data_IF_838859178615
#
_entry.id   IF_838859178615
#
_cell.length_a   1.000
_cell.length_b   1.000
_cell.length_c   1.000
_cell.angle_alpha   90.00
_cell.angle_beta   90.00
_cell.angle_gamma   90.00
#
_symmetry.space_group_name_H-M   'P 1'
#
loop_
_entity.id
_entity.type
_entity.pdbx_description
1 polymer ?
#
# COMPACT_ATOMS: atom_id res chain seq x y z
N UNK A 1 7.31 0.14 2.30
CA UNK A 1 5.80 -0.68 1.63
C UNK A 1 6.82 -2.39 1.21
N UNK A 2 7.46 -1.75 -0.08
CA UNK A 2 7.61 -3.31 -0.96
C UNK A 2 8.79 -3.58 -0.29
N UNK A 3 9.36 -3.15 1.12
CA UNK A 3 10.70 -3.94 1.61
C UNK A 3 10.18 -4.39 2.70
N UNK A 4 9.01 -3.91 3.53
CA UNK A 4 8.17 -4.66 4.45
C UNK A 4 7.07 -5.90 4.67
N UNK A 5 6.49 -5.50 3.29
CA UNK A 5 5.22 -6.30 3.01
C UNK A 5 5.65 -7.18 1.39
N UNK A 6 5.37 -8.58 1.84
CA UNK A 6 5.21 -9.16 -0.46
C UNK A 6 3.80 -8.13 -0.89
N UNK A 7 4.20 -8.35 -2.10
CA UNK A 7 2.93 -8.02 -3.22
C UNK A 7 1.60 -8.69 -3.00
N UNK A 8 1.91 -9.97 -2.58
CA UNK A 8 0.45 -10.81 -2.02
C UNK A 8 -0.11 -10.28 -1.19
N UNK A 9 0.62 -9.94 0.44
CA UNK A 9 0.36 -9.60 1.24
C UNK A 9 -0.51 -8.30 1.11
N UNK A 10 0.14 -7.32 0.32
CA UNK A 10 -0.12 -6.19 -0.28
C UNK A 10 -1.49 -5.75 -0.98
N UNK A 11 -1.66 -6.86 -1.74
CA UNK A 11 -2.79 -7.35 -2.66
C UNK A 11 -4.00 -7.19 -1.92
N UNK A 12 -4.04 -8.33 -0.87
CA UNK A 12 -5.03 -9.36 -0.06
C UNK A 12 -5.46 -8.38 1.33
N UNK A 13 -4.89 -7.07 1.76
CA UNK A 13 -4.91 -6.99 2.70
C UNK A 13 -5.25 -5.36 2.30
N UNK A 14 -6.25 -4.71 3.48
CA UNK A 14 -6.59 -3.24 3.30
C UNK A 14 -6.25 -2.50 4.83
N UNK A 15 -6.44 -1.07 4.47
CA UNK A 15 -6.02 -0.52 5.85
C UNK A 15 -6.63 -0.56 6.58
N UNK A 16 -8.42 -0.49 6.62
CA UNK A 16 -9.00 -0.64 7.57
C UNK A 16 -9.83 -1.55 7.60
N UNK A 17 -9.89 -3.09 6.74
CA UNK A 17 -10.83 -4.58 6.77
C UNK A 17 -12.29 -3.54 6.36
N UNK A 18 -12.62 -2.05 5.85
CA UNK A 18 -14.06 -1.37 5.83
C UNK A 18 -14.38 -2.07 4.12
N UNK A 19 -15.45 -2.44 3.76
CA UNK A 19 -15.93 -2.50 2.70
C UNK A 19 -15.93 -1.06 2.08
N UNK A 20 -15.56 -1.37 0.69
CA UNK A 20 -15.97 0.02 0.02
C UNK A 20 -17.09 0.51 -0.58
N UNK A 21 -17.72 1.42 -0.39
CA UNK A 21 -18.89 1.53 -0.98
C UNK A 21 -19.20 1.42 -2.44
N UNK A 22 -18.10 1.70 -3.06
CA UNK A 22 -17.97 1.70 -4.45
C UNK A 22 -17.36 0.48 -5.04
N UNK A 23 -17.45 -0.73 -4.38
CA UNK A 23 -17.09 -2.35 -4.65
C UNK A 23 -17.53 -3.24 -4.00
N UNK A 24 -18.87 -3.33 -4.14
CA UNK A 24 -19.88 -3.68 -3.24
C UNK A 24 -19.82 -5.63 -3.75
N UNK A 25 -19.20 -5.36 -4.61
CA UNK A 25 -19.40 -7.00 -5.33
C UNK A 25 -18.04 -7.33 -5.20
N UNK A 26 -17.59 -6.84 -4.87
CA UNK A 26 -15.97 -7.54 -4.22
C UNK A 26 -15.79 -7.86 -2.70
N UNK A 27 -15.12 -9.15 -2.81
CA UNK A 27 -14.78 -9.65 -1.24
C UNK A 27 -14.31 -8.77 -0.38
N UNK A 28 -14.25 -8.89 0.60
CA UNK A 28 -13.79 -7.91 1.96
C UNK A 28 -12.44 -8.66 1.90
N UNK A 29 -12.06 -7.89 2.22
CA UNK A 29 -10.48 -7.93 2.75
C UNK A 29 -9.90 -7.60 4.26
N UNK A 30 -9.19 -8.35 5.00
CA UNK A 30 -8.80 -8.19 6.37
C UNK A 30 -8.21 -6.66 6.42
N UNK A 31 -8.03 -6.21 7.45
CA UNK A 31 -7.13 -4.79 8.01
C UNK A 31 -6.11 -5.45 8.03
N UNK A 32 -4.88 -4.80 7.75
CA UNK A 32 -3.54 -4.79 8.07
C UNK A 32 -3.55 -4.57 9.86
N UNK A 33 -2.29 -4.93 10.36
CA UNK A 33 -1.80 -4.62 11.72
C UNK A 33 -1.75 -3.27 12.39
N UNK A 34 -2.40 -2.94 12.98
CA UNK A 34 -2.28 -1.58 13.53
C UNK A 34 -1.43 -0.94 13.86
N UNK A 35 -0.87 -1.55 14.54
CA UNK A 35 0.42 -1.57 15.51
C UNK A 35 1.52 -1.14 14.52
N UNK A 36 1.66 -1.92 13.45
CA UNK A 36 2.63 -1.98 12.13
C UNK A 36 2.65 -0.55 11.36
N UNK A 37 0.80 -0.42 11.05
CA UNK A 37 0.70 1.08 10.73
C UNK A 37 0.89 2.25 11.22
N UNK A 38 1.12 2.07 12.94
CA UNK A 38 1.22 3.26 13.83
C UNK A 38 2.84 3.25 13.77
N UNK A 39 3.79 2.60 13.29
CA UNK A 39 4.96 2.38 13.27
C UNK A 39 5.14 2.97 11.70
N UNK A 40 4.25 2.54 10.91
CA UNK A 40 4.58 3.58 9.97
C UNK A 40 4.42 4.89 9.72
N UNK A 41 3.35 5.06 10.39
CA UNK A 41 2.91 6.91 10.64
C UNK A 41 4.30 7.49 11.22
N UNK A 42 4.84 6.90 12.78
CA UNK A 42 6.00 7.53 13.04
C UNK A 42 7.17 7.79 12.29
N UNK A 43 7.58 6.37 11.94
CA UNK A 43 8.73 6.38 10.36
C UNK A 43 8.55 7.77 9.73
N UNK A 44 7.28 7.51 9.11
CA UNK A 44 6.84 9.09 7.66
C UNK A 44 7.08 9.91 8.78
N UNK A 45 6.39 10.63 9.73
CA UNK A 45 6.78 11.89 10.34
C UNK A 45 7.86 12.15 10.80
N UNK A 46 9.15 10.88 11.32
CA UNK A 46 10.59 11.51 11.53
C UNK A 46 11.19 12.28 10.11
N UNK A 47 10.54 11.54 9.05
CA UNK A 47 11.46 12.28 8.10
C UNK A 47 10.61 13.53 6.92
N UNK A 48 8.97 13.27 7.01
CA UNK A 48 8.33 14.26 6.73
C UNK A 48 7.39 14.52 8.03
N UNK A 49 7.98 15.77 8.91
CA UNK A 49 7.55 16.23 10.28
C UNK A 49 5.75 16.93 9.88
N UNK A 50 5.77 17.41 8.82
CA UNK A 50 4.55 17.96 8.52
C UNK A 50 3.24 17.86 7.67
N UNK A 51 3.56 16.32 7.48
CA UNK A 51 2.10 15.43 7.20
C UNK A 51 1.63 15.14 7.76
N UNK A 52 0.35 15.08 7.70
CA UNK A 52 -0.55 14.48 9.00
C UNK A 52 -0.96 12.95 8.95
N UNK A 53 -1.45 12.25 9.68
CA UNK A 53 -1.48 11.33 9.55
C UNK A 53 -2.47 10.64 9.06
N UNK A 54 -3.94 11.32 8.28
CA UNK A 54 -4.90 10.90 7.74
C UNK A 54 -4.43 11.02 5.53
N UNK A 55 -3.12 12.07 5.56
CA UNK A 55 -2.35 11.66 4.36
C UNK A 55 -1.57 10.98 4.28
N UNK A 56 -0.80 10.63 5.47
CA UNK A 56 0.08 9.10 5.34
C UNK A 56 -0.59 7.72 5.28
N UNK A 57 -2.02 7.85 5.83
CA UNK A 57 -3.10 6.63 5.87
C UNK A 57 -3.23 6.29 4.25
N UNK A 58 -4.11 7.54 4.17
CA UNK A 58 -4.13 7.60 2.39
C UNK A 58 -3.13 6.95 1.69
N UNK A 59 -1.87 7.34 1.58
CA UNK A 59 -0.89 6.67 0.92
C UNK A 59 -0.86 5.36 1.08
N UNK A 60 -0.85 4.99 2.36
CA UNK A 60 -0.77 3.39 2.58
C UNK A 60 -2.23 2.96 1.95
N UNK A 61 -2.96 2.95 2.02
CA UNK A 61 -4.47 2.73 1.66
C UNK A 61 -4.24 2.70 -0.24
N UNK A 62 -3.86 3.15 -0.71
CA UNK A 62 -3.47 3.82 -2.22
C UNK A 62 -2.49 2.92 -2.76
N UNK A 63 -1.40 2.32 -1.74
CA UNK A 63 -0.40 1.27 -1.97
C UNK A 63 -1.28 0.25 -2.16
N UNK A 64 -1.97 -0.24 -1.02
CA UNK A 64 -2.46 -1.37 -1.22
C UNK A 64 -3.68 -2.11 -2.39
N UNK A 65 -4.48 -0.55 -2.62
CA UNK A 65 -5.47 -0.88 -3.58
C UNK A 65 -4.82 -0.69 -5.09
N UNK A 66 -3.46 -0.16 -5.22
CA UNK A 66 -2.71 -0.12 -6.79
C UNK A 66 -1.97 -1.79 -6.97
N UNK A 67 -1.48 -2.57 -5.47
CA UNK A 67 -1.39 -3.78 -5.57
C UNK A 67 -2.43 -4.77 -6.29
N UNK A 68 -3.28 -4.43 -5.96
CA UNK A 68 -4.74 -5.27 -6.26
C UNK A 68 -4.79 -5.18 -7.84
N UNK A 69 -4.27 -4.34 -8.42
CA UNK A 69 -4.47 -4.14 -10.02
C UNK A 69 -3.00 -4.90 -10.40
N UNK A 70 -3.61 -6.21 -11.09
CA UNK A 70 -2.53 -7.08 -11.73
C UNK A 70 -1.83 -5.84 -12.73
N UNK A 71 -0.46 -6.26 -12.34
CA UNK A 71 0.66 -5.39 -12.79
C UNK A 71 0.27 -5.33 -14.73
N UNK A 72 0.49 -4.60 -15.45
CA UNK A 72 0.59 -4.86 -16.59
C UNK A 72 1.90 -4.90 -16.95
N UNK A 73 2.53 -6.24 -16.76
CA UNK A 73 4.07 -6.40 -16.73
C UNK A 73 4.13 -6.33 -18.77
N UNK A 74 4.41 -5.51 -18.52
CA UNK A 74 5.22 -4.21 -19.92
C UNK A 74 5.46 -3.08 -19.81
N UNK A 75 6.39 -2.48 -18.75
CA UNK A 75 7.40 -1.80 -19.29
C UNK A 75 8.01 -1.45 -17.87
N UNK A 76 9.14 -1.45 -18.44
CA UNK A 76 10.59 -1.42 -16.98
C UNK A 76 11.33 -2.57 -17.03
N UNK A 77 11.42 -3.29 -18.00
CA UNK A 77 12.91 -4.41 -17.93
C UNK A 77 13.23 -3.81 -18.94
N UNK A 78 14.83 -3.57 -18.41
CA UNK A 78 16.08 -3.76 -19.50
C UNK A 78 16.16 -2.22 -20.64
N UNK A 79 17.02 -0.89 -19.65
CA UNK A 79 18.23 -0.43 -20.35
C UNK A 79 19.47 0.19 -19.71
N UNK A 80 19.70 -0.91 -19.38
CA UNK A 80 21.61 -0.39 -18.61
C UNK A 80 22.23 -1.70 -19.27
N UNK A 81 22.66 -1.56 -20.97
CA UNK A 81 23.43 -2.46 -21.39
C UNK A 81 24.66 -0.66 -21.16
N UNK A 82 25.25 -1.03 -20.07
CA UNK A 82 26.47 -0.38 -20.08
C UNK A 82 27.56 -1.25 -20.54
N UNK A 83 28.20 -0.84 -22.58
CA UNK A 83 29.08 -1.17 -22.89
C UNK A 83 30.31 0.02 -22.51
#
# INVERSE_FOLDING_TARGET
MQVLYTNEYMATHSLTGAKSSTSRDKAVKPAMNQNEVQEIIGVTKQLFPNTDDVSIRRMIGQKLNNCTKKPNVSKNLNSQDIK
#
